data_IF_283502778582
#
_entry.id   IF_283502778582
#
_cell.length_a   1.000
_cell.length_b   1.000
_cell.length_c   1.000
_cell.angle_alpha   90.00
_cell.angle_beta   90.00
_cell.angle_gamma   90.00
#
_symmetry.space_group_name_H-M   'P 1'
#
loop_
_entity.id
_entity.type
_entity.pdbx_description
1 polymer ?
#
# COMPACT_ATOMS: atom_id res chain seq x y z
N UNK A 1 -18.03 -21.94 -1.57
CA UNK A 1 -19.62 -21.31 -2.21
C UNK A 1 -20.92 -22.28 -1.65
N UNK A 2 -20.20 -23.94 -1.97
CA UNK A 2 -21.19 -24.76 -1.27
C UNK A 2 -21.58 -24.91 0.37
N UNK A 3 -20.18 -24.93 0.84
CA UNK A 3 -20.43 -25.02 2.27
C UNK A 3 -20.94 -23.86 2.94
N UNK A 4 -20.95 -22.89 2.98
CA UNK A 4 -21.56 -21.76 3.59
C UNK A 4 -23.20 -22.03 3.32
N UNK A 5 -23.88 -22.44 2.30
CA UNK A 5 -25.30 -22.31 1.78
C UNK A 5 -25.30 -23.68 3.04
N UNK A 6 -24.59 -24.66 3.04
CA UNK A 6 -24.86 -25.80 3.74
C UNK A 6 -25.25 -25.62 5.16
N UNK A 7 -24.67 -24.65 6.08
CA UNK A 7 -24.92 -24.05 6.70
C UNK A 7 -25.57 -23.08 7.93
N UNK A 8 -25.99 -22.13 6.49
CA UNK A 8 -27.05 -21.13 6.51
C UNK A 8 -27.91 -22.16 6.59
N UNK A 9 -28.47 -23.57 5.30
CA UNK A 9 -29.31 -24.05 5.46
C UNK A 9 -29.85 -24.54 6.75
N UNK A 10 -28.90 -25.17 7.70
CA UNK A 10 -29.08 -25.92 9.28
C UNK A 10 -29.90 -25.10 10.07
N UNK A 11 -29.47 -23.83 10.18
CA UNK A 11 -30.08 -22.77 10.90
C UNK A 11 -31.56 -22.30 10.43
N UNK A 12 -31.58 -22.38 9.24
CA UNK A 12 -33.00 -21.53 8.65
C UNK A 12 -33.89 -22.91 8.58
N UNK A 13 -33.55 -23.55 8.38
CA UNK A 13 -35.05 -24.79 8.20
C UNK A 13 -35.65 -25.56 9.38
N UNK A 14 -35.19 -25.08 11.07
CA UNK A 14 -36.64 -25.50 11.83
C UNK A 14 -37.39 -24.31 11.84
N UNK A 15 -37.22 -22.81 11.31
CA UNK A 15 -37.72 -21.84 11.43
C UNK A 15 -38.81 -21.82 9.95
N UNK A 16 -38.46 -22.35 9.17
CA UNK A 16 -39.01 -22.91 7.51
C UNK A 16 -40.37 -23.55 8.22
N UNK A 17 -40.10 -25.05 8.44
CA UNK A 17 -40.64 -26.12 9.16
C UNK A 17 -42.03 -25.62 10.06
N UNK A 18 -41.60 -24.63 10.72
CA UNK A 18 -42.52 -23.95 11.46
C UNK A 18 -43.57 -23.23 10.65
N UNK A 19 -42.98 -21.87 9.61
CA UNK A 19 -43.97 -21.43 8.57
C UNK A 19 -44.62 -22.62 7.96
N UNK A 20 -44.13 -23.43 7.53
CA UNK A 20 -44.75 -24.78 6.75
C UNK A 20 -46.12 -25.04 7.50
N UNK A 21 -45.75 -25.42 8.56
CA UNK A 21 -46.71 -25.95 9.44
C UNK A 21 -47.98 -24.65 9.98
N UNK A 22 -47.50 -23.38 9.87
CA UNK A 22 -48.44 -22.39 10.27
C UNK A 22 -49.21 -22.38 8.82
N UNK A 23 -49.24 -22.10 7.88
CA UNK A 23 -49.72 -22.80 6.29
C UNK A 23 -50.16 -23.81 6.11
N UNK A 24 -50.16 -24.86 6.71
CA UNK A 24 -50.74 -26.01 7.05
C UNK A 24 -52.28 -25.70 8.18
N UNK A 25 -51.90 -25.37 9.25
CA UNK A 25 -52.81 -24.75 10.22
C UNK A 25 -54.00 -23.73 9.42
N UNK A 26 -53.44 -23.02 8.57
CA UNK A 26 -54.18 -21.80 8.11
C UNK A 26 -55.49 -22.65 7.17
N UNK A 27 -54.77 -23.50 5.87
CA UNK A 27 -56.10 -24.28 5.01
C UNK A 27 -56.55 -25.34 5.97
N UNK A 28 -56.28 -25.96 6.80
CA UNK A 28 -57.24 -26.67 7.17
C UNK A 28 -58.31 -25.58 8.22
N UNK A 29 -57.65 -24.81 9.11
CA UNK A 29 -58.51 -23.32 9.55
C UNK A 29 -59.91 -23.28 8.59
N UNK A 30 -59.50 -23.06 7.19
CA UNK A 30 -60.41 -22.37 6.56
C UNK A 30 -61.35 -23.41 5.65
N UNK A 31 -60.64 -24.90 5.51
CA UNK A 31 -61.80 -25.43 4.58
C UNK A 31 -62.31 -26.49 5.51
N UNK A 32 -61.64 -26.93 6.82
CA UNK A 32 -62.68 -27.47 8.21
C UNK A 32 -63.37 -26.92 9.34
N UNK A 33 -62.78 -25.78 9.80
CA UNK A 33 -63.63 -25.17 11.33
C UNK A 33 -64.78 -23.71 10.55
N UNK A 34 -65.30 -24.30 11.65
CA UNK A 34 -66.96 -22.81 11.60
C UNK A 34 -66.66 -22.13 12.61
N UNK A 35 -67.32 -21.02 12.56
CA UNK A 35 -67.74 -19.97 13.37
C UNK A 35 -66.37 -19.25 14.57
N UNK A 36 -66.14 -20.20 15.65
CA UNK A 36 -65.66 -19.12 16.83
C UNK A 36 -64.10 -19.89 17.14
N UNK A 37 -64.10 -20.86 16.65
CA UNK A 37 -62.91 -22.01 16.73
C UNK A 37 -61.80 -21.21 15.74
N UNK A 38 -62.22 -21.32 14.04
CA UNK A 38 -61.72 -20.71 12.93
C UNK A 38 -60.90 -19.38 13.15
N UNK A 39 -61.46 -18.46 13.73
CA UNK A 39 -60.69 -17.31 14.40
C UNK A 39 -59.63 -17.35 15.14
N UNK A 40 -59.77 -18.33 15.69
CA UNK A 40 -58.66 -18.71 16.98
C UNK A 40 -57.21 -19.22 15.99
N UNK A 41 -56.96 -20.51 15.50
CA UNK A 41 -57.09 -21.05 14.48
C UNK A 41 -56.23 -19.69 13.28
N UNK A 42 -56.67 -19.43 12.69
CA UNK A 42 -55.99 -18.46 11.74
C UNK A 42 -55.00 -17.54 12.32
N UNK A 43 -55.36 -16.83 13.90
CA UNK A 43 -54.51 -16.00 14.39
C UNK A 43 -53.47 -16.39 15.05
N UNK A 44 -53.18 -18.30 15.35
CA UNK A 44 -52.62 -18.83 15.90
C UNK A 44 -51.58 -18.89 14.47
N UNK A 45 -52.05 -19.33 13.34
CA UNK A 45 -51.27 -19.98 11.94
C UNK A 45 -50.64 -18.46 11.55
N UNK A 46 -51.29 -17.29 11.40
CA UNK A 46 -50.60 -15.85 11.23
C UNK A 46 -49.46 -15.46 12.29
N UNK A 47 -49.33 -15.90 13.65
CA UNK A 47 -48.03 -15.77 14.41
C UNK A 47 -46.86 -16.71 14.18
N UNK A 48 -47.68 -18.43 13.94
CA UNK A 48 -46.61 -19.38 13.08
C UNK A 48 -45.81 -18.66 12.11
N UNK A 49 -46.58 -17.94 10.77
CA UNK A 49 -46.01 -17.87 10.14
C UNK A 49 -45.27 -16.15 10.36
N UNK A 50 -45.75 -15.64 10.91
CA UNK A 50 -44.96 -13.57 11.09
C UNK A 50 -43.61 -13.89 11.47
N UNK A 51 -43.80 -14.83 13.28
CA UNK A 51 -42.88 -14.65 13.72
C UNK A 51 -41.65 -15.20 13.21
N UNK A 52 -41.23 -16.36 12.48
CA UNK A 52 -40.25 -16.82 12.22
C UNK A 52 -39.78 -16.09 10.39
N UNK A 53 -41.02 -15.84 9.78
CA UNK A 53 -40.55 -14.83 8.48
C UNK A 53 -39.64 -13.78 9.18
N UNK A 54 -39.62 -12.84 10.06
CA UNK A 54 -39.25 -11.61 10.91
C UNK A 54 -37.77 -12.22 11.37
N UNK A 55 -38.05 -13.21 12.05
CA UNK A 55 -36.42 -13.90 12.08
C UNK A 55 -35.50 -14.17 10.76
N UNK A 56 -36.20 -14.70 9.98
CA UNK A 56 -35.41 -15.29 8.89
C UNK A 56 -34.88 -13.78 7.89
N UNK A 57 -35.90 -12.96 7.68
CA UNK A 57 -35.46 -11.34 7.25
C UNK A 57 -34.17 -11.12 7.96
N UNK A 58 -34.89 -10.90 9.25
CA UNK A 58 -33.76 -10.18 10.18
C UNK A 58 -32.22 -10.93 10.18
N UNK A 59 -32.03 -12.55 10.15
CA UNK A 59 -30.92 -12.67 9.65
C UNK A 59 -30.42 -12.76 8.27
N UNK A 60 -30.98 -12.78 7.54
CA UNK A 60 -29.96 -12.44 6.38
C UNK A 60 -30.04 -11.11 6.15
N UNK A 61 -30.58 -10.31 7.04
CA UNK A 61 -30.27 -8.83 6.31
C UNK A 61 -29.31 -8.48 7.12
N UNK A 62 -28.78 -9.03 8.69
CA UNK A 62 -27.82 -8.84 9.51
C UNK A 62 -26.40 -9.48 8.69
N UNK A 63 -26.81 -10.74 8.22
CA UNK A 63 -25.33 -11.67 8.02
C UNK A 63 -25.00 -10.70 6.53
N UNK A 64 -26.16 -10.79 5.32
CA UNK A 64 -25.73 -9.58 4.74
C UNK A 64 -24.80 -8.21 4.68
N UNK A 65 -25.56 -7.77 6.17
CA UNK A 65 -24.93 -5.83 6.75
C UNK A 65 -23.58 -6.08 7.56
N UNK A 66 -23.33 -7.59 7.96
CA UNK A 66 -22.37 -7.62 8.36
C UNK A 66 -21.61 -8.01 7.61
N UNK A 67 -21.82 -8.25 6.58
CA UNK A 67 -20.81 -9.54 5.30
C UNK A 67 -20.51 -7.69 4.36
N UNK A 68 -21.21 -7.23 4.53
CA UNK A 68 -20.77 -5.78 3.34
C UNK A 68 -20.02 -4.79 4.30
N UNK A 69 -20.24 -5.02 5.60
CA UNK A 69 -19.07 -4.23 6.75
C UNK A 69 -18.14 -4.81 6.49
N UNK A 70 -18.11 -6.63 6.78
CA UNK A 70 -16.17 -6.68 7.01
C UNK A 70 -15.52 -6.38 5.37
N UNK A 71 -16.35 -6.33 4.49
CA UNK A 71 -16.11 -5.86 2.98
C UNK A 71 -15.37 -4.57 2.95
N UNK A 72 -16.02 -3.49 3.39
CA UNK A 72 -15.70 -2.19 3.63
C UNK A 72 -14.85 -1.87 4.40
N UNK A 73 -14.16 -2.99 5.38
CA UNK A 73 -13.52 -2.85 6.65
C UNK A 73 -11.99 -3.52 5.96
N UNK A 74 -12.26 -4.53 5.29
CA UNK A 74 -10.89 -5.10 4.85
C UNK A 74 -10.80 -4.17 3.72
N UNK A 75 -10.91 -3.98 2.83
CA UNK A 75 -11.00 -3.03 1.78
C UNK A 75 -9.89 -2.01 2.64
N UNK A 76 -10.67 -1.03 3.34
CA UNK A 76 -10.36 -0.15 4.33
C UNK A 76 -8.98 -0.35 4.63
N UNK A 77 -8.66 -1.44 5.29
CA UNK A 77 -7.09 -1.60 6.17
C UNK A 77 -5.99 -2.15 4.89
N UNK A 78 -6.60 -2.96 3.85
CA UNK A 78 -5.60 -3.32 2.97
C UNK A 78 -5.25 -2.22 1.71
N UNK A 79 -6.28 -0.87 1.99
CA UNK A 79 -5.68 0.18 1.36
C UNK A 79 -4.71 1.01 2.10
N UNK A 80 -5.25 1.69 3.65
CA UNK A 80 -4.12 1.66 4.13
C UNK A 80 -2.92 1.66 4.33
N UNK A 81 -2.61 0.46 3.97
CA UNK A 81 -1.33 -0.61 4.68
C UNK A 81 -0.62 -0.79 2.89
N UNK A 82 -1.63 -0.76 2.15
CA UNK A 82 -0.49 -0.31 0.34
C UNK A 82 -0.32 0.69 0.41
N UNK A 83 -1.21 2.16 0.63
CA UNK A 83 -0.49 3.74 0.94
C UNK A 83 0.71 3.90 1.26
N UNK A 84 1.10 3.22 2.54
CA UNK A 84 2.30 3.24 3.40
C UNK A 84 3.21 2.68 3.06
N UNK A 85 2.84 1.13 2.32
CA UNK A 85 4.02 0.56 1.66
C UNK A 85 4.72 1.36 0.17
N UNK A 86 3.77 1.72 -0.15
CA UNK A 86 4.05 2.37 -1.64
C UNK A 86 4.78 3.82 -1.42
N UNK A 87 4.75 4.42 0.44
CA UNK A 87 5.66 5.40 0.45
C UNK A 87 6.38 4.58 0.70
N UNK A 88 7.03 3.79 1.34
CA UNK A 88 8.50 3.23 1.80
C UNK A 88 9.04 2.70 0.36
N UNK A 89 8.27 2.45 -0.35
CA UNK A 89 9.10 1.68 -1.75
C UNK A 89 9.33 3.03 -2.77
N UNK A 90 9.12 3.67 -2.73
CA UNK A 90 9.20 5.43 -3.09
C UNK A 90 10.29 5.34 -2.58
N UNK A 91 10.31 5.55 -1.00
CA UNK A 91 11.41 6.14 -0.54
C UNK A 91 12.85 5.16 -0.65
N UNK A 92 12.60 3.49 -0.94
CA UNK A 92 13.31 2.52 -0.86
C UNK A 92 14.15 2.40 -2.61
N UNK A 93 13.61 3.24 -3.30
CA UNK A 93 13.83 3.19 -4.60
C UNK A 93 14.51 4.78 -4.96
N UNK A 94 13.89 5.70 -4.15
CA UNK A 94 15.49 6.99 -4.02
C UNK A 94 16.62 6.14 -3.61
N UNK A 95 16.61 5.76 -2.43
CA UNK A 95 18.03 5.12 -2.11
C UNK A 95 18.18 4.31 -3.29
N UNK A 96 17.73 3.38 -4.49
CA UNK A 96 18.28 2.94 -4.97
C UNK A 96 18.92 3.54 -6.44
N UNK A 97 18.10 4.70 -6.76
CA UNK A 97 18.39 5.08 -8.07
C UNK A 97 18.76 6.79 -7.74
N UNK A 98 18.55 7.51 -6.59
CA UNK A 98 19.36 8.62 -6.15
C UNK A 98 18.78 10.00 -7.64
N UNK A 99 19.80 10.58 -8.06
CA UNK A 99 19.08 11.85 -8.71
C UNK A 99 18.30 11.13 -10.17
N UNK A 100 18.36 9.79 -10.46
CA UNK A 100 17.89 9.39 -11.49
C UNK A 100 15.92 8.90 -11.72
N UNK A 101 16.03 9.33 -10.12
CA UNK A 101 14.45 8.14 -9.80
C UNK A 101 13.48 8.88 -10.44
N UNK A 102 13.80 10.16 -10.95
CA UNK A 102 12.50 10.89 -11.66
C UNK A 102 12.40 10.36 -13.02
N UNK A 103 13.04 9.20 -13.72
CA UNK A 103 12.98 8.97 -14.70
C UNK A 103 12.49 7.77 -14.59
N UNK A 104 11.75 7.25 -15.33
CA UNK A 104 11.16 6.04 -16.07
C UNK A 104 12.05 5.07 -16.79
N UNK A 105 12.41 3.65 -16.69
CA UNK A 105 13.26 2.58 -17.56
C UNK A 105 13.12 3.06 -18.96
N UNK A 106 14.34 3.35 -19.34
CA UNK A 106 14.51 4.10 -20.72
C UNK A 106 14.04 5.54 -20.90
N UNK A 107 13.86 6.25 -20.26
CA UNK A 107 13.66 7.56 -20.36
C UNK A 107 14.94 8.38 -20.94
N UNK A 108 15.43 8.15 -19.78
CA UNK A 108 17.01 8.89 -19.86
C UNK A 108 18.31 7.66 -20.70
N UNK A 109 19.27 8.23 -21.51
CA UNK A 109 20.54 7.79 -21.90
C UNK A 109 21.72 8.77 -20.44
N UNK A 110 22.37 8.01 -19.77
CA UNK A 110 23.25 7.90 -18.89
C UNK A 110 24.51 8.02 -19.70
N UNK A 111 25.41 9.23 -20.25
CA UNK A 111 26.45 9.14 -20.63
C UNK A 111 27.77 9.61 -19.37
N UNK A 112 28.05 8.32 -19.04
CA UNK A 112 29.69 8.47 -17.91
C UNK A 112 30.70 8.45 -18.73
N UNK A 113 30.68 8.38 -19.93
CA UNK A 113 32.76 8.49 -20.06
C UNK A 113 33.31 9.23 -19.27
N UNK A 114 32.66 10.42 -18.73
CA UNK A 114 33.59 11.69 -18.05
C UNK A 114 33.01 11.02 -16.64
N UNK A 115 33.64 10.66 -15.71
CA UNK A 115 33.47 10.41 -14.59
C UNK A 115 32.85 11.56 -13.69
N UNK A 116 33.90 12.58 -13.90
CA UNK A 116 33.40 13.78 -13.64
C UNK A 116 32.15 15.19 -13.97
N UNK A 117 31.90 14.40 -15.37
CA UNK A 117 30.67 14.98 -16.04
C UNK A 117 29.40 14.16 -16.67
N UNK A 118 28.69 14.08 -15.78
CA UNK A 118 27.97 12.88 -16.03
C UNK A 118 26.59 13.53 -16.88
N UNK A 119 26.50 13.05 -18.54
CA UNK A 119 25.51 14.09 -18.98
C UNK A 119 24.32 12.99 -18.99
N UNK A 120 22.50 13.92 -19.46
CA UNK A 120 22.02 12.99 -19.67
C UNK A 120 20.89 13.79 -20.97
N UNK A 121 20.46 12.55 -21.45
CA UNK A 121 19.80 12.57 -22.81
C UNK A 121 18.62 12.11 -22.52
N UNK A 122 17.20 12.73 -22.58
CA UNK A 122 15.99 12.25 -22.77
C UNK A 122 15.79 11.66 -24.13
N UNK A 123 15.66 10.41 -24.31
CA UNK A 123 14.95 9.89 -25.53
C UNK A 123 13.65 10.48 -26.66
N UNK A 124 14.41 10.54 -27.72
CA UNK A 124 13.64 11.43 -27.96
C UNK A 124 11.90 10.98 -28.54
N UNK A 125 11.64 9.76 -28.01
CA UNK A 125 10.49 9.31 -28.16
C UNK A 125 9.47 9.51 -26.66
N UNK A 126 10.17 9.98 -25.90
CA UNK A 126 9.73 10.79 -24.72
C UNK A 126 9.57 12.04 -24.24
N UNK A 127 10.13 12.38 -25.06
CA UNK A 127 10.05 14.06 -25.26
C UNK A 127 8.78 14.94 -25.71
N UNK A 128 7.99 13.78 -26.44
CA UNK A 128 7.00 13.99 -27.03
C UNK A 128 5.90 13.42 -26.59
N UNK A 129 5.31 13.26 -25.03
CA UNK A 129 3.95 13.29 -25.03
C UNK A 129 3.76 13.91 -23.21
N UNK A 130 2.97 14.29 -23.65
CA UNK A 130 2.31 14.67 -22.49
C UNK A 130 1.72 13.37 -21.65
N UNK A 131 2.28 13.38 -20.30
CA UNK A 131 2.03 12.14 -19.44
C UNK A 131 0.90 11.98 -18.95
N UNK A 132 -0.06 11.49 -20.05
CA UNK A 132 -2.13 10.96 -18.92
C UNK A 132 -1.68 9.95 -17.86
N UNK A 133 -1.98 10.42 -16.97
CA UNK A 133 -1.82 9.63 -15.38
C UNK A 133 -2.08 8.58 -15.27
N UNK A 134 -2.57 7.60 -16.59
CA UNK A 134 -2.96 6.60 -16.42
C UNK A 134 -1.73 5.42 -16.68
N UNK A 135 -0.41 5.80 -17.44
CA UNK A 135 0.44 4.89 -17.72
C UNK A 135 1.26 4.40 -16.19
N UNK A 136 0.90 4.76 -15.25
CA UNK A 136 1.83 4.31 -13.83
C UNK A 136 1.20 3.13 -13.37
N UNK A 137 0.07 2.28 -13.72
CA UNK A 137 -0.32 0.94 -13.10
C UNK A 137 0.36 -0.35 -13.76
N UNK A 138 1.69 -0.30 -15.11
CA UNK A 138 2.17 -1.32 -15.19
C UNK A 138 3.31 -1.19 -15.91
N UNK A 139 4.44 -1.04 -14.78
CA UNK A 139 5.21 -1.38 -14.47
C UNK A 139 6.28 -2.48 -14.05
N UNK A 140 5.73 -3.59 -14.79
CA UNK A 140 6.55 -5.17 -14.25
C UNK A 140 7.80 -5.22 -13.98
N UNK A 141 8.83 -3.85 -13.90
CA UNK A 141 9.82 -3.47 -12.86
C UNK A 141 9.79 -3.38 -11.39
N UNK A 142 9.16 -4.39 -11.24
CA UNK A 142 8.78 -4.36 -9.09
C UNK A 142 10.21 -4.32 -8.86
N UNK A 143 10.62 -3.39 -7.77
CA UNK A 143 11.85 -3.29 -7.37
C UNK A 143 11.68 -3.87 -5.96
N UNK A 144 10.77 -4.98 -5.86
CA UNK A 144 10.96 -6.09 -5.46
C UNK A 144 11.71 -7.20 -5.15
N UNK A 145 12.12 -7.44 -6.70
CA UNK A 145 12.80 -8.33 -7.41
C UNK A 145 14.20 -8.50 -7.69
N UNK A 146 14.51 -6.86 -7.35
CA UNK A 146 15.99 -6.86 -7.19
C UNK A 146 16.73 -7.96 -5.63
N UNK A 147 17.83 -8.51 -6.63
CA UNK A 147 18.46 -9.83 -5.50
C UNK A 147 19.32 -8.63 -4.89
N UNK A 148 19.38 -9.01 -3.35
CA UNK A 148 20.40 -8.83 -2.70
C UNK A 148 21.53 -8.20 -3.58
N UNK A 149 22.48 -9.07 -3.90
CA UNK A 149 24.12 -8.77 -4.80
C UNK A 149 24.29 -8.11 -5.70
N UNK A 150 22.37 -7.33 -5.96
CA UNK A 150 22.13 -6.19 -7.04
C UNK A 150 21.78 -5.01 -6.68
N UNK A 151 21.50 -4.92 -5.14
CA UNK A 151 21.32 -3.75 -4.62
C UNK A 151 22.99 -2.59 -3.95
N UNK A 152 23.72 -3.49 -3.70
CA UNK A 152 24.90 -2.63 -2.95
C UNK A 152 25.84 -2.37 -4.38
N UNK A 153 25.86 -2.75 -5.51
CA UNK A 153 26.03 -2.29 -6.47
C UNK A 153 25.48 -0.85 -7.37
N UNK A 154 24.09 -1.34 -7.27
CA UNK A 154 23.39 -0.05 -7.51
C UNK A 154 23.65 1.23 -6.51
N UNK A 155 23.52 1.13 -5.64
CA UNK A 155 23.89 2.07 -4.42
C UNK A 155 25.09 2.97 -4.24
N UNK A 156 26.24 2.02 -4.71
CA UNK A 156 27.44 2.16 -4.74
C UNK A 156 27.78 3.03 -6.40
N UNK A 157 27.25 2.65 -7.46
CA UNK A 157 27.14 3.31 -8.21
C UNK A 157 25.98 4.51 -8.81
N UNK A 158 25.38 4.62 -7.72
CA UNK A 158 24.12 6.16 -7.75
C UNK A 158 24.86 6.89 -7.30
N UNK A 159 24.07 8.80 -7.70
CA UNK A 159 24.46 9.97 -7.23
C UNK A 159 23.27 10.30 -6.90
N UNK A 160 23.31 11.19 -6.03
CA UNK A 160 22.38 12.16 -5.20
C UNK A 160 22.63 13.30 -5.06
N UNK A 161 21.47 14.61 -5.52
CA UNK A 161 21.87 15.62 -5.66
C UNK A 161 21.39 16.29 -4.32
N UNK A 162 22.11 16.82 -3.41
CA UNK A 162 22.18 17.70 -2.24
C UNK A 162 20.41 18.50 -2.09
N UNK A 163 20.09 18.67 -3.42
CA UNK A 163 18.54 19.19 -3.35
C UNK A 163 17.59 18.23 -2.49
N UNK A 164 18.13 16.87 -2.70
CA UNK A 164 16.92 15.63 -3.03
C UNK A 164 17.49 14.98 -1.04
N UNK A 165 18.35 15.19 -0.67
CA UNK A 165 18.75 15.04 1.04
C UNK A 165 18.66 15.72 1.84
N UNK A 166 18.61 16.69 1.24
CA UNK A 166 18.37 17.74 1.93
C UNK A 166 17.96 17.82 3.36
N UNK A 167 16.39 17.82 3.40
CA UNK A 167 15.71 17.44 4.32
C UNK A 167 14.76 15.39 4.44
N UNK A 168 16.18 14.68 3.96
CA UNK A 168 15.46 13.23 4.15
C UNK A 168 15.15 13.19 5.55
N UNK A 169 14.44 12.68 6.13
CA UNK A 169 13.39 12.35 6.69
C UNK A 169 12.82 10.87 6.69
N UNK A 170 13.63 9.48 7.12
CA UNK A 170 12.54 8.84 6.88
C UNK A 170 11.83 8.54 8.73
N UNK A 171 11.88 8.77 9.71
CA UNK A 171 11.20 8.76 10.44
C UNK A 171 9.43 8.55 10.64
N UNK A 172 9.18 9.71 9.58
CA UNK A 172 7.12 9.76 9.12
C UNK A 172 7.01 8.47 9.08
N UNK A 173 7.91 7.40 7.88
CA UNK A 173 7.51 6.26 7.53
C UNK A 173 7.27 5.01 8.70
N UNK A 174 8.44 5.33 9.64
CA UNK A 174 8.01 4.24 11.19
C UNK A 174 6.63 4.78 11.54
N UNK A 175 6.30 6.04 11.71
CA UNK A 175 5.00 7.01 12.53
C UNK A 175 4.09 6.48 12.04
N UNK A 176 3.77 6.21 10.54
CA UNK A 176 2.55 5.87 10.07
C UNK A 176 2.05 4.12 9.93
N UNK A 177 3.78 3.52 9.96
CA UNK A 177 3.28 1.94 9.97
C UNK A 177 2.96 1.95 11.50
N UNK A 178 3.65 2.68 12.46
CA UNK A 178 3.19 2.24 13.97
C UNK A 178 1.82 2.54 14.29
N UNK A 179 0.87 3.54 13.50
CA UNK A 179 -0.51 4.29 13.38
C UNK A 179 -1.22 2.80 13.16
N UNK A 180 -1.13 2.21 11.85
CA UNK A 180 -0.86 0.87 11.21
C UNK A 180 -1.52 -0.05 12.60
N UNK A 181 -0.59 -0.48 13.25
CA UNK A 181 -0.22 -1.26 13.81
C UNK A 181 -1.04 -1.22 15.65
N UNK A 182 -1.36 0.18 15.71
CA UNK A 182 -1.49 0.80 16.76
C UNK A 182 -3.69 0.38 16.26
N UNK A 183 -3.58 0.38 15.38
CA UNK A 183 -4.87 0.49 15.11
C UNK A 183 -5.84 -0.82 15.07
N UNK A 184 -6.32 -0.69 16.54
CA UNK A 184 -7.30 -2.40 17.20
C UNK A 184 -7.88 -2.84 16.46
N UNK A 185 -8.37 -2.24 15.35
CA UNK A 185 -9.52 -2.91 14.00
C UNK A 185 -8.84 -3.65 12.78
N UNK A 186 -7.15 -2.80 12.43
CA UNK A 186 -6.37 -3.52 11.24
C UNK A 186 -5.87 -4.84 12.19
N UNK A 187 -5.51 -4.80 13.47
CA UNK A 187 -4.91 -5.78 14.16
C UNK A 187 -5.41 -6.88 14.46
N UNK A 188 -7.22 -6.72 15.08
CA UNK A 188 -7.74 -8.21 14.98
C UNK A 188 -7.98 -8.41 13.69
N UNK A 189 -7.27 -8.04 12.82
CA UNK A 189 -8.07 -8.68 11.74
C UNK A 189 -6.96 -9.72 10.55
N UNK A 190 -5.50 -8.47 11.08
CA UNK A 190 -4.47 -9.62 10.43
C UNK A 190 -4.31 -11.01 11.00
N UNK A 191 -3.37 -11.89 10.21
CA UNK A 191 -3.36 -13.27 11.01
C UNK A 191 -1.98 -12.67 11.33
N UNK A 192 -1.65 -14.21 12.04
CA UNK A 192 -0.27 -13.78 12.67
C UNK A 192 1.12 -13.75 12.37
N UNK A 193 0.95 -14.30 10.74
CA UNK A 193 2.22 -13.56 9.93
C UNK A 193 2.06 -12.48 9.14
N UNK A 194 1.46 -12.23 9.01
CA UNK A 194 1.31 -10.67 8.70
C UNK A 194 1.10 -9.80 9.46
N UNK A 195 0.82 -9.90 10.93
CA UNK A 195 1.37 -9.62 11.88
C UNK A 195 2.63 -9.09 12.53
N UNK A 196 3.41 -10.66 11.69
CA UNK A 196 4.79 -10.39 11.99
C UNK A 196 5.50 -9.64 10.78
N UNK A 197 5.05 -9.77 9.55
CA UNK A 197 5.99 -9.19 8.54
C UNK A 197 5.99 -7.89 9.02
N UNK A 198 4.50 -7.05 9.59
CA UNK A 198 4.33 -5.47 9.65
C UNK A 198 5.46 -5.08 10.62
N UNK A 199 5.71 -6.42 11.89
CA UNK A 199 6.74 -5.77 12.80
C UNK A 199 7.69 -5.98 12.80
N UNK A 200 8.09 -6.69 11.20
CA UNK A 200 9.08 -7.58 11.05
C UNK A 200 10.15 -5.25 10.16
N UNK A 201 9.06 -5.16 9.50
CA UNK A 201 9.06 -4.07 8.47
C UNK A 201 9.61 -3.13 8.84
N UNK A 202 8.87 -2.30 10.67
CA UNK A 202 9.10 -1.41 11.24
C UNK A 202 10.11 -1.71 12.41
N UNK A 203 10.58 -2.72 12.30
CA UNK A 203 11.82 -3.35 12.93
C UNK A 203 13.04 -2.76 11.75
N UNK A 204 12.71 -2.80 10.86
CA UNK A 204 13.73 -2.66 9.35
C UNK A 204 13.64 -1.07 8.94
N UNK A 205 13.14 -0.88 9.55
CA UNK A 205 12.27 0.67 9.16
C UNK A 205 13.55 1.60 10.49
N UNK A 206 13.30 1.00 11.14
CA UNK A 206 13.63 1.69 12.75
C UNK A 206 15.32 1.04 12.37
N UNK A 207 15.83 0.50 12.11
CA UNK A 207 17.41 0.58 12.01
C UNK A 207 17.76 0.96 11.07
N UNK A 208 17.09 1.49 9.54
CA UNK A 208 17.65 2.21 8.80
C UNK A 208 17.78 3.56 9.35
N UNK A 209 16.63 4.30 9.73
CA UNK A 209 16.19 5.60 10.30
C UNK A 209 17.39 5.90 11.25
N UNK A 210 17.62 4.90 12.43
CA UNK A 210 18.69 5.01 13.73
C UNK A 210 20.19 4.59 12.60
N UNK A 211 20.36 3.96 11.68
CA UNK A 211 21.73 4.34 10.80
C UNK A 211 21.66 5.32 9.79
N UNK A 212 20.97 5.95 9.10
CA UNK A 212 20.60 7.67 8.26
C UNK A 212 21.17 8.60 9.14
N UNK A 213 20.08 8.36 10.81
CA UNK A 213 20.45 9.83 11.93
C UNK A 213 21.88 9.58 12.90
N UNK A 214 22.53 8.05 12.38
CA UNK A 214 23.89 8.28 13.58
C UNK A 214 24.98 8.16 12.52
N UNK A 215 24.88 8.23 10.88
CA UNK A 215 26.22 8.43 10.20
C UNK A 215 25.90 9.95 9.29
N UNK A 216 26.23 11.24 10.00
CA UNK A 216 26.10 12.46 9.50
C UNK A 216 27.05 12.37 8.16
N UNK A 217 28.09 11.28 8.00
CA UNK A 217 28.93 10.74 6.70
C UNK A 217 28.57 10.08 5.92
N UNK A 218 27.36 9.75 6.33
CA UNK A 218 26.72 8.64 4.99
C UNK A 218 26.63 9.22 4.16
N UNK A 219 26.88 10.13 3.31
CA UNK A 219 26.62 11.16 2.32
C UNK A 219 28.00 11.97 2.09
N UNK A 220 28.74 11.19 0.85
CA UNK A 220 30.11 12.13 0.46
C UNK A 220 29.97 12.88 0.00
N UNK A 221 30.29 14.37 -0.29
CA UNK A 221 30.19 15.59 -1.41
C UNK A 221 31.33 14.97 -2.47
N UNK A 222 31.07 15.03 -3.19
CA UNK A 222 32.09 14.78 -5.20
C UNK A 222 32.22 16.50 -5.99
N UNK A 223 33.22 16.28 -6.20
CA UNK A 223 33.26 17.44 -7.34
C UNK A 223 32.49 17.06 -8.81
N UNK A 224 31.72 15.66 -8.56
CA UNK A 224 30.97 15.35 -10.31
C UNK A 224 30.14 16.38 -10.68
N UNK A 225 29.60 16.26 -11.70
CA UNK A 225 28.40 17.75 -12.27
C UNK A 225 27.24 16.47 -13.10
N UNK A 226 26.41 16.86 -12.92
CA UNK A 226 25.22 15.74 -13.87
C UNK A 226 24.87 17.46 -14.53
N UNK A 227 25.39 17.37 -15.70
CA UNK A 227 24.27 17.76 -17.29
C UNK A 227 22.96 17.99 -17.19
N UNK A 228 22.17 19.21 -17.46
CA UNK A 228 20.83 19.03 -17.69
C UNK A 228 19.77 18.87 -16.40
N UNK A 229 20.65 18.90 -15.27
CA UNK A 229 20.08 19.26 -14.01
C UNK A 229 19.99 20.58 -13.60
N UNK A 230 19.03 21.23 -13.29
CA UNK A 230 19.18 22.73 -12.92
C UNK A 230 18.43 22.80 -12.10
N UNK A 231 18.99 23.80 -11.14
CA UNK A 231 18.29 24.29 -9.77
C UNK A 231 17.67 26.04 -10.08
N UNK A 232 16.57 25.85 -10.01
CA UNK A 232 15.63 27.53 -10.27
C UNK A 232 14.96 27.71 -9.14
N UNK A 233 15.23 28.80 -8.92
CA UNK A 233 14.84 29.92 -7.73
C UNK A 233 13.45 29.98 -8.13
N UNK A 234 12.03 29.97 -7.38
CA UNK A 234 10.90 30.09 -8.46
C UNK A 234 10.37 31.95 -7.42
N UNK A 235 10.58 31.31 -6.16
CA UNK A 235 10.20 32.33 -4.92
C UNK A 235 11.02 32.51 -3.85
N UNK A 236 10.80 33.24 -2.96
CA UNK A 236 11.67 33.66 -1.67
C UNK A 236 12.29 32.42 -1.17
N UNK A 237 11.59 31.38 -0.59
CA UNK A 237 12.04 29.97 -0.52
C UNK A 237 11.51 28.88 -1.26
N UNK A 238 11.06 29.25 -2.27
CA UNK A 238 10.66 28.22 -3.19
C UNK A 238 11.78 27.86 -4.24
N UNK A 239 12.07 26.31 -3.83
CA UNK A 239 13.14 25.78 -5.79
C UNK A 239 12.85 24.91 -6.13
N UNK A 240 12.59 24.45 -7.72
CA UNK A 240 12.80 23.39 -8.18
C UNK A 240 13.86 22.98 -9.16
N UNK A 241 13.93 21.53 -8.69
CA UNK A 241 14.66 20.85 -9.98
C UNK A 241 13.94 20.73 -11.16
N UNK A 242 14.94 20.59 -11.79
CA UNK A 242 14.62 20.51 -13.57
C UNK A 242 15.20 19.88 -14.25
N UNK A 243 15.31 19.00 -15.33
CA UNK A 243 15.66 18.32 -16.03
C UNK A 243 15.73 19.37 -17.48
N UNK A 244 16.78 20.17 -18.18
CA UNK A 244 16.66 20.94 -19.06
C UNK A 244 17.67 20.65 -20.53
N UNK A 245 16.85 20.21 -21.63
CA UNK A 245 17.96 20.37 -22.50
C UNK A 245 17.05 20.76 -23.48
N UNK A 246 18.14 21.14 -24.34
CA UNK A 246 18.10 22.57 -25.38
C UNK A 246 16.55 23.24 -25.34
N UNK A 247 15.66 22.97 -26.03
CA UNK A 247 14.31 23.97 -25.72
C UNK A 247 13.05 22.86 -24.87
N UNK A 248 13.75 21.69 -24.12
CA UNK A 248 12.49 20.81 -23.68
C UNK A 248 12.84 21.32 -22.30
N UNK A 249 12.14 21.10 -21.24
CA UNK A 249 12.10 21.31 -19.98
C UNK A 249 11.17 20.68 -18.95
N UNK A 250 11.37 20.13 -18.23
CA UNK A 250 11.09 18.99 -17.09
C UNK A 250 10.76 19.51 -15.86
N UNK A 251 9.79 20.03 -15.14
CA UNK A 251 9.99 19.97 -13.30
C UNK A 251 9.99 18.47 -13.01
N UNK A 252 10.45 18.17 -11.91
CA UNK A 252 11.31 17.00 -11.57
C UNK A 252 10.82 17.28 -9.97
N UNK A 253 10.92 18.15 -9.19
CA UNK A 253 10.60 18.46 -7.93
C UNK A 253 10.52 19.88 -7.56
N UNK A 254 9.74 20.02 -6.71
CA UNK A 254 9.65 21.30 -6.09
C UNK A 254 9.63 21.62 -4.22
N UNK A 255 10.58 22.34 -4.01
CA UNK A 255 10.65 22.30 -2.39
C UNK A 255 10.98 23.56 -1.92
N UNK A 256 9.75 23.67 -0.88
CA UNK A 256 10.44 25.15 0.18
C UNK A 256 11.58 24.41 1.12
N UNK A 257 12.53 25.45 0.83
CA UNK A 257 13.93 25.28 1.24
C UNK A 257 14.55 26.28 2.06
N UNK A 258 13.61 26.57 3.72
CA UNK A 258 13.89 27.70 4.55
C UNK A 258 15.07 27.66 5.49
N UNK A 259 16.10 27.18 5.00
CA UNK A 259 17.85 27.55 5.65
C UNK A 259 18.91 28.29 4.39
N UNK A 260 19.49 29.13 5.10
CA UNK A 260 20.05 30.09 4.56
C UNK A 260 21.02 28.94 3.59
N UNK A 261 21.00 27.74 3.00
CA UNK A 261 21.76 27.00 1.97
C UNK A 261 21.76 27.78 0.71
N UNK A 262 23.33 28.56 0.33
CA UNK A 262 23.55 28.78 -0.82
C UNK A 262 23.12 28.27 -2.11
N UNK A 263 22.27 28.49 -2.91
CA UNK A 263 21.96 27.64 -3.78
C UNK A 263 23.24 26.42 -5.17
N UNK A 264 24.37 27.13 -5.10
CA UNK A 264 25.33 26.29 -5.72
C UNK A 264 25.54 25.05 -4.88
N UNK A 265 25.30 25.27 -3.55
CA UNK A 265 25.11 23.82 -3.00
C UNK A 265 24.22 22.88 -3.54
N UNK A 266 22.76 23.12 -3.48
CA UNK A 266 21.97 22.71 -4.25
C UNK A 266 22.04 21.51 -5.02
N UNK A 267 23.30 22.20 -6.07
CA UNK A 267 23.08 21.16 -7.19
C UNK A 267 24.53 20.25 -7.33
N UNK A 268 25.25 20.26 -5.92
CA UNK A 268 26.00 19.16 -5.33
C UNK A 268 25.83 18.03 -5.56
N UNK A 269 26.44 16.98 -6.17
CA UNK A 269 26.65 15.37 -6.33
C UNK A 269 27.23 14.96 -5.25
N UNK A 270 26.45 14.46 -4.31
CA UNK A 270 27.31 13.57 -3.34
C UNK A 270 26.89 11.60 -3.69
N UNK A 271 27.91 10.69 -3.02
CA UNK A 271 27.35 9.20 -3.14
C UNK A 271 27.35 9.46 -1.81
N UNK A 272 27.24 7.45 -1.62
CA UNK A 272 26.88 6.55 -0.37
C UNK A 272 28.47 6.81 -0.13
N UNK A 273 28.73 6.74 1.36
CA UNK A 273 30.11 6.83 1.75
C UNK A 273 30.58 4.81 1.61
N UNK A 274 31.42 4.82 0.48
CA UNK A 274 31.74 3.58 0.39
C UNK A 274 31.86 2.13 1.42
N UNK A 275 32.41 2.99 2.53
CA UNK A 275 32.30 2.24 4.01
C UNK A 275 31.08 1.73 4.21
N UNK A 276 30.06 2.53 4.24
CA UNK A 276 28.87 2.39 4.46
C UNK A 276 27.67 1.32 3.59
N UNK A 277 28.35 0.96 2.25
CA UNK A 277 27.27 1.10 1.23
C UNK A 277 26.88 -0.23 1.30
N UNK A 278 27.98 -1.59 1.83
CA UNK A 278 27.24 -2.93 2.26
C UNK A 278 26.14 -2.78 3.21
N UNK A 279 26.39 -1.54 4.20
CA UNK A 279 25.44 -2.04 5.69
C UNK A 279 24.42 -1.30 5.44
N UNK A 280 23.96 0.19 4.10
CA UNK A 280 22.98 0.41 4.25
C UNK A 280 22.34 -0.35 3.03
N UNK A 281 22.80 -0.88 2.08
CA UNK A 281 22.54 -1.79 1.02
C UNK A 281 21.76 -2.94 1.82
N UNK A 282 22.28 -3.58 2.48
CA UNK A 282 21.70 -4.47 3.47
C UNK A 282 20.49 -3.99 4.36
N UNK A 283 20.20 -2.84 4.70
CA UNK A 283 19.35 -2.71 5.38
C UNK A 283 17.97 -1.80 4.51
N UNK A 284 18.75 -1.07 3.18
CA UNK A 284 17.21 -1.03 2.26
C UNK A 284 16.48 -2.48 1.60
N UNK A 285 18.03 -3.75 1.01
CA UNK A 285 16.91 -4.66 1.09
C UNK A 285 16.29 -5.32 2.23
N UNK A 286 16.62 -5.32 3.32
CA UNK A 286 14.99 -5.98 4.40
C UNK A 286 14.45 -5.55 4.55
N UNK A 287 14.40 -4.04 4.10
CA UNK A 287 13.62 -3.15 4.10
C UNK A 287 12.00 -3.77 3.08
N UNK A 288 12.70 -3.37 1.69
CA UNK A 288 12.44 -4.39 0.27
C UNK A 288 11.64 -5.69 0.53
N UNK A 289 12.40 -6.68 0.98
CA UNK A 289 12.22 -7.92 1.11
C UNK A 289 11.33 -8.10 2.15
N UNK A 290 10.72 -7.21 3.35
CA UNK A 290 9.50 -7.07 4.03
C UNK A 290 8.43 -7.00 3.53
N UNK A 291 8.47 -5.86 2.27
CA UNK A 291 7.16 -5.61 1.42
C UNK A 291 7.02 -7.01 0.47
N UNK A 292 8.12 -7.34 -0.45
CA UNK A 292 7.71 -8.22 -0.76
C UNK A 292 6.98 -9.29 0.02
N UNK A 293 7.47 -9.87 0.94
CA UNK A 293 6.94 -11.01 1.92
C UNK A 293 5.31 -10.67 2.33
N UNK A 294 5.34 -9.19 2.33
CA UNK A 294 4.09 -8.59 2.60
C UNK A 294 2.98 -9.16 0.95
N UNK A 295 3.87 -8.92 -0.14
CA UNK A 295 2.77 -9.01 -1.17
C UNK A 295 2.74 -10.28 -1.35
N UNK A 296 3.60 -11.43 -1.08
CA UNK A 296 3.68 -12.47 -1.59
C UNK A 296 2.33 -13.46 -0.68
N UNK A 297 2.30 -12.65 0.92
CA UNK A 297 1.42 -13.00 1.48
C UNK A 297 0.09 -12.70 1.20
N UNK A 298 -0.25 -12.31 -0.24
CA UNK A 298 -1.28 -11.72 -0.75
C UNK A 298 -2.19 -12.36 -1.58
N UNK A 299 -1.79 -13.90 -2.00
CA UNK A 299 -2.64 -14.88 -2.81
C UNK A 299 -3.04 -15.82 -2.16
N UNK A 300 -3.94 -15.89 -1.13
CA UNK A 300 -4.69 -16.82 -0.71
C UNK A 300 -5.36 -16.91 0.70
N UNK A 301 -6.36 -15.64 0.60
CA UNK A 301 -6.86 -15.33 1.68
C UNK A 301 -8.31 -16.07 1.83
N UNK A 302 -8.57 -17.13 2.06
CA UNK A 302 -9.97 -17.53 2.47
C UNK A 302 -10.33 -17.20 3.84
N UNK A 303 -11.72 -15.94 3.63
CA UNK A 303 -12.45 -15.57 4.86
C UNK A 303 -13.71 -16.95 5.32
N UNK A 304 -12.57 -17.03 6.68
CA UNK A 304 -13.74 -18.07 6.96
C UNK A 304 -14.96 -16.94 7.95
N UNK A 305 -16.07 -16.92 7.31
CA UNK A 305 -17.31 -16.14 7.91
C UNK A 305 -17.91 -16.79 8.63
N UNK A 306 -17.47 -17.74 9.12
CA UNK A 306 -18.34 -18.51 10.72
C UNK A 306 -17.64 -18.32 11.63
N UNK A 307 -16.04 -17.67 11.71
CA UNK A 307 -15.19 -17.36 12.87
C UNK A 307 -14.59 -16.06 12.46
N UNK A 308 -14.75 -14.76 11.85
CA UNK A 308 -14.07 -14.26 11.86
C UNK A 308 -12.74 -13.93 11.73
N UNK A 309 -12.60 -14.90 11.26
CA UNK A 309 -10.59 -15.10 11.22
C UNK A 309 -9.66 -14.75 9.55
N UNK A 310 -8.97 -14.24 8.97
CA UNK A 310 -8.09 -14.59 8.15
C UNK A 310 -7.33 -15.70 8.42
N UNK A 311 -7.09 -16.58 6.97
CA UNK A 311 -6.29 -17.32 7.41
C UNK A 311 -5.77 -18.12 6.18
N UNK A 312 -4.25 -18.52 5.86
CA UNK A 312 -3.71 -18.95 4.27
C UNK A 312 -3.95 -20.39 4.52
N UNK A 313 -4.39 -20.60 2.54
CA UNK A 313 -5.07 -22.02 2.54
C UNK A 313 -3.85 -23.31 3.33
#
# INVERSE_FOLDING_TARGET
>A
MLDSFKLNSIKILPKLIIVFVGFGLFFISDIYLKDNIQGLFINISATLISIPIVFIVYEIWQEKTHRKLNESVYSFAKNEMTQNLLKIKEQMKFFMEGAFVYFGNNDIVIDDEDIGNIKLTMREKNQIENIDEEEFENNEDDIYSFEKDTIVPLIYDNRYLYFQILDLDISYLVEDMEKVLNNSFIMERLDDEKTQIIVHLIEALKMLDSFINLHDDLFLKTDIKIDNMEIEKIDKNIYQLVYKEKDYKQILEIKEIFHKTKVYKLSKVYIINPDYCAIFGDLVHEVLDCIKNWIDSGESIFVDYATAKIGKL
#
